data_IF_123450336601
#
_entry.id   IF_123450336601
#
_cell.length_a   1.000
_cell.length_b   1.000
_cell.length_c   1.000
_cell.angle_alpha   90.00
_cell.angle_beta   90.00
_cell.angle_gamma   90.00
#
_symmetry.space_group_name_H-M   'P 1'
#
loop_
_entity.id
_entity.type
_entity.pdbx_description
1 polymer ?
#
# COMPACT_ATOMS: atom_id res chain seq x y z
N UNK A 1 26.74 8.90 -27.13
CA UNK A 1 27.44 9.78 -26.15
C UNK A 1 27.90 11.28 -26.43
N UNK A 2 26.91 12.28 -25.66
CA UNK A 2 26.25 11.90 -24.23
C UNK A 2 25.02 12.33 -24.49
N UNK A 3 23.88 12.60 -23.88
CA UNK A 3 22.86 12.90 -22.58
C UNK A 3 21.89 12.10 -22.70
N UNK A 4 21.44 11.92 -21.18
CA UNK A 4 21.52 12.19 -19.92
C UNK A 4 19.98 13.03 -19.25
N UNK A 5 19.18 12.31 -18.98
CA UNK A 5 18.30 12.93 -18.26
C UNK A 5 16.75 14.16 -18.62
N UNK A 6 15.87 13.36 -18.59
CA UNK A 6 14.74 14.19 -18.17
C UNK A 6 13.71 13.49 -17.07
N UNK A 7 13.92 13.55 -15.93
CA UNK A 7 13.60 12.80 -14.95
C UNK A 7 12.06 13.51 -15.07
N UNK A 8 10.93 12.68 -15.53
CA UNK A 8 9.73 13.11 -15.75
C UNK A 8 8.98 12.64 -14.48
N UNK A 9 8.57 13.47 -13.42
CA UNK A 9 7.89 13.20 -12.39
C UNK A 9 6.81 12.55 -12.54
N UNK A 10 6.40 11.52 -12.43
CA UNK A 10 5.01 10.55 -11.85
C UNK A 10 4.16 10.96 -11.32
N UNK A 11 4.31 11.97 -10.73
CA UNK A 11 3.47 12.54 -9.44
C UNK A 11 2.56 13.21 -10.66
N UNK A 12 2.14 13.13 -12.26
CA UNK A 12 1.10 13.75 -12.67
C UNK A 12 0.53 12.75 -13.52
N UNK A 13 0.54 11.43 -13.73
CA UNK A 13 -0.12 10.39 -14.92
C UNK A 13 -1.02 9.64 -14.32
N UNK A 14 -2.23 10.47 -14.23
CA UNK A 14 -3.38 9.18 -14.09
C UNK A 14 -3.40 8.65 -15.18
N UNK A 15 -2.93 7.74 -15.38
CA UNK A 15 -3.09 6.55 -16.06
C UNK A 15 -4.01 5.75 -14.52
N UNK A 16 -4.61 4.83 -15.18
CA UNK A 16 -5.56 3.94 -14.30
C UNK A 16 -4.49 2.69 -13.63
N UNK A 17 -4.06 3.16 -12.40
CA UNK A 17 -3.21 2.85 -11.36
C UNK A 17 -4.04 1.42 -11.20
N UNK A 18 -3.42 -0.04 -10.66
CA UNK A 18 -4.03 -1.10 -11.36
C UNK A 18 -4.02 -1.54 -9.44
N UNK A 19 -4.19 -0.73 -8.72
CA UNK A 19 -4.27 -0.31 -7.51
C UNK A 19 -5.55 0.25 -6.66
N UNK A 20 -5.66 1.11 -7.81
CA UNK A 20 -7.20 2.25 -7.32
C UNK A 20 -8.22 1.50 -8.28
N UNK A 21 -7.95 0.67 -9.31
CA UNK A 21 -8.75 0.12 -10.18
C UNK A 21 -9.30 -1.44 -9.16
N UNK A 22 -8.37 -1.91 -8.05
CA UNK A 22 -8.90 -3.05 -7.50
C UNK A 22 -9.19 -2.41 -6.08
N UNK A 23 -9.42 -1.05 -5.59
CA UNK A 23 -9.71 -0.70 -4.46
C UNK A 23 -11.31 0.08 -5.11
N UNK A 24 -11.45 0.43 -6.43
CA UNK A 24 -12.67 0.51 -6.76
C UNK A 24 -13.29 -0.95 -7.45
N UNK A 25 -13.18 -2.01 -7.36
CA UNK A 25 -13.76 -2.93 -7.78
C UNK A 25 -14.97 -3.38 -6.76
N UNK A 26 -16.31 -3.29 -7.41
CA UNK A 26 -17.30 -4.12 -7.15
C UNK A 26 -17.20 -4.94 -6.21
N UNK A 27 -18.49 -5.90 -5.17
CA UNK A 27 -18.23 -6.53 -4.50
C UNK A 27 -16.82 -6.82 -3.42
N UNK A 28 -15.64 -6.02 -3.94
CA UNK A 28 -14.68 -5.66 -3.23
C UNK A 28 -13.47 -6.73 -3.05
N UNK A 29 -13.38 -7.67 -4.21
CA UNK A 29 -12.26 -8.83 -4.20
C UNK A 29 -10.85 -7.60 -4.45
N UNK A 30 -10.75 -7.21 -4.64
CA UNK A 30 -9.13 -6.47 -5.32
C UNK A 30 -9.46 -5.71 -3.48
N UNK A 31 -9.82 -5.00 -2.46
CA UNK A 31 -9.76 -4.79 -1.53
C UNK A 31 -9.39 -5.71 -0.58
N UNK A 32 -9.97 -7.03 -0.49
CA UNK A 32 -9.39 -8.31 0.35
C UNK A 32 -8.30 -8.68 -0.41
N UNK A 33 -7.93 -8.75 -1.84
CA UNK A 33 -6.33 -9.18 -2.27
C UNK A 33 -5.19 -8.14 -1.85
N UNK A 34 -5.48 -6.75 -1.81
CA UNK A 34 -4.88 -5.88 -1.59
C UNK A 34 -4.47 -6.13 0.32
N UNK A 35 -5.37 -6.68 0.82
CA UNK A 35 -5.46 -6.40 2.39
C UNK A 35 -5.13 -7.31 2.87
N UNK A 36 -4.97 -8.82 2.13
CA UNK A 36 -4.76 -10.36 2.30
C UNK A 36 -2.46 -10.21 1.99
N UNK A 37 -2.47 -9.28 0.63
CA UNK A 37 -0.46 -8.77 0.36
C UNK A 37 0.07 -8.13 1.12
N UNK A 38 -0.74 -6.81 1.82
CA UNK A 38 -0.52 -6.63 2.78
C UNK A 38 -0.03 -7.39 4.51
N UNK A 39 -0.84 -8.09 4.37
CA UNK A 39 -0.92 -9.12 5.42
C UNK A 39 0.03 -10.11 5.53
N UNK A 40 0.31 -10.50 4.32
CA UNK A 40 1.28 -11.22 4.10
C UNK A 40 2.61 -10.78 4.25
N UNK A 41 3.10 -9.53 3.39
CA UNK A 41 4.15 -8.76 4.10
C UNK A 41 4.86 -8.53 5.76
N UNK A 42 3.72 -8.33 5.78
CA UNK A 42 3.87 -7.69 7.44
C UNK A 42 4.34 -8.92 8.35
N UNK A 43 3.84 -10.07 7.93
CA UNK A 43 4.38 -11.56 7.97
C UNK A 43 5.77 -11.36 7.67
N UNK A 44 5.97 -11.59 6.66
CA UNK A 44 7.76 -11.58 6.12
C UNK A 44 8.55 -10.63 7.00
N UNK A 45 7.89 -9.45 7.31
CA UNK A 45 8.77 -8.35 7.98
C UNK A 45 9.11 -8.75 9.57
N UNK A 46 7.87 -9.49 9.82
CA UNK A 46 8.01 -9.77 11.68
C UNK A 46 9.01 -11.16 11.62
N UNK A 47 8.93 -12.27 10.71
CA UNK A 47 9.98 -12.91 10.74
C UNK A 47 11.46 -12.78 10.63
N UNK A 48 11.55 -11.68 9.39
CA UNK A 48 12.84 -10.66 9.78
C UNK A 48 13.32 -10.19 10.62
N UNK A 49 12.66 -9.62 11.59
CA UNK A 49 12.63 -8.97 12.54
C UNK A 49 13.46 -9.43 13.65
N UNK A 50 13.21 -11.33 13.68
CA UNK A 50 13.79 -12.14 14.60
C UNK A 50 15.18 -11.93 14.35
N UNK A 51 16.02 -12.05 13.31
CA UNK A 51 16.80 -12.66 13.04
C UNK A 51 17.69 -11.14 12.61
N UNK A 52 16.84 -9.99 12.46
CA UNK A 52 17.48 -8.45 11.88
C UNK A 52 18.65 -8.23 12.93
N UNK A 53 19.59 -7.40 12.37
CA UNK A 53 20.93 -6.49 13.67
C UNK A 53 19.73 -5.25 14.28
N UNK A 54 20.46 -5.33 15.26
CA UNK A 54 20.17 -4.22 16.22
C UNK A 54 19.57 -2.61 15.17
N UNK A 55 20.48 -2.17 14.32
CA UNK A 55 20.77 -1.23 13.97
C UNK A 55 19.75 -0.74 12.37
N UNK A 56 18.85 -1.87 12.42
CA UNK A 56 17.85 -1.83 11.50
C UNK A 56 16.66 -2.46 12.16
N UNK A 57 16.57 -2.70 13.43
CA UNK A 57 14.96 -2.98 13.93
C UNK A 57 14.20 -2.16 14.36
N UNK A 58 14.41 -0.98 14.47
CA UNK A 58 14.05 -0.02 14.44
C UNK A 58 12.91 0.58 12.87
N UNK A 59 13.41 0.60 12.02
CA UNK A 59 13.29 0.61 10.76
C UNK A 59 12.36 -0.21 9.81
N UNK A 60 12.31 -1.67 10.44
CA UNK A 60 11.62 -2.59 10.26
C UNK A 60 10.20 -2.87 11.11
N UNK A 61 10.59 -1.92 12.51
CA UNK A 61 9.30 -1.80 13.36
C UNK A 61 7.98 -0.86 12.64
N UNK A 62 8.99 -0.06 11.99
CA UNK A 62 8.38 1.76 11.39
C UNK A 62 7.71 0.66 10.07
N UNK A 63 8.20 -0.04 9.53
CA UNK A 63 7.62 -0.44 8.18
C UNK A 63 6.63 -0.97 8.27
N UNK A 64 6.65 -2.02 9.78
CA UNK A 64 5.62 -2.92 10.05
C UNK A 64 4.25 -1.94 10.10
N UNK A 65 4.28 -0.66 10.74
CA UNK A 65 3.59 0.29 11.37
C UNK A 65 2.62 0.96 10.12
N UNK A 66 3.72 1.53 9.18
CA UNK A 66 3.06 1.87 7.83
C UNK A 66 2.38 0.61 7.14
N UNK A 67 2.66 -0.78 6.83
CA UNK A 67 1.81 -1.23 6.35
C UNK A 67 0.96 -1.87 7.13
N UNK A 68 0.70 -1.89 9.00
CA UNK A 68 -0.39 -1.93 9.49
C UNK A 68 -1.69 -0.60 8.84
N UNK A 69 -1.09 0.41 9.47
CA UNK A 69 -1.89 1.59 8.76
C UNK A 69 -2.33 1.71 7.14
N UNK A 70 -1.14 1.04 6.10
CA UNK A 70 -2.15 0.95 4.79
C UNK A 70 -2.96 0.03 4.77
N UNK A 71 -3.18 -1.14 5.80
CA UNK A 71 -3.81 -2.27 5.63
C UNK A 71 -5.61 -1.80 5.76
N UNK A 72 -5.28 -0.57 7.46
CA UNK A 72 -6.34 0.07 7.90
C UNK A 72 -7.30 0.63 7.14
N UNK A 73 -6.60 1.73 6.24
CA UNK A 73 -7.11 2.50 4.80
C UNK A 73 -7.69 1.54 3.92
N UNK A 74 -7.08 0.32 3.58
CA UNK A 74 -7.80 -0.61 2.77
C UNK A 74 -9.28 -0.96 2.87
N UNK A 75 -9.04 -1.36 4.21
CA UNK A 75 -10.05 -2.10 5.30
C UNK A 75 -11.12 -1.42 4.85
N UNK A 76 -10.70 -0.06 5.66
CA UNK A 76 -11.97 1.09 5.39
C UNK A 76 -12.53 1.78 3.95
N UNK A 77 -11.79 1.44 3.15
CA UNK A 77 -11.89 2.59 1.83
C UNK A 77 -13.32 2.07 1.85
N UNK A 78 -13.87 0.92 2.05
CA UNK A 78 -15.13 0.62 1.10
C UNK A 78 -16.30 1.75 1.99
N UNK A 79 -16.25 2.18 3.46
CA UNK A 79 -16.73 3.51 4.09
C UNK A 79 -16.78 4.61 3.39
N UNK A 80 -15.78 4.78 2.14
CA UNK A 80 -15.65 6.51 1.57
C UNK A 80 -16.34 6.32 0.74
N UNK A 81 -17.15 5.07 -0.29
CA UNK A 81 -17.64 4.97 -0.86
C UNK A 81 -19.45 5.88 -1.11
N UNK A 82 -20.05 5.06 0.38
CA UNK A 82 -21.18 5.15 0.59
C UNK A 82 -21.80 7.01 0.97
N UNK A 83 -20.70 7.27 1.37
CA UNK A 83 -20.59 9.23 1.51
C UNK A 83 -20.89 9.89 0.37
N UNK A 84 -20.46 9.30 -0.73
CA UNK A 84 -20.53 10.25 -1.69
C UNK A 84 -21.58 10.32 -2.71
N UNK A 85 -22.89 8.98 -2.22
CA UNK A 85 -24.23 9.61 -2.54
C UNK A 85 -24.99 9.86 -1.28
N UNK A 86 -24.29 10.40 -0.62
CA UNK A 86 -25.37 11.56 0.42
C UNK A 86 -25.42 12.66 0.67
N UNK A 87 -24.65 13.82 -0.67
CA UNK A 87 -24.90 15.23 -0.92
C UNK A 87 -25.82 15.23 -2.06
#
# INVERSE_FOLDING_TARGET
>A
MPQKNVSKSTLGACADLPLEAQLAEAGGAGREMIAARLTAEIGRINDALVTAAPTVKNELVLLVECLRAARQVVERSASFTNARDLI
#
